data_IF_603389345290
#
_entry.id   IF_603389345290
#
_cell.length_a   1.000
_cell.length_b   1.000
_cell.length_c   1.000
_cell.angle_alpha   90.00
_cell.angle_beta   90.00
_cell.angle_gamma   90.00
#
_symmetry.space_group_name_H-M   'P 1'
#
loop_
_entity.id
_entity.type
_entity.pdbx_description
1 polymer ?
#
# COMPACT_ATOMS: atom_id res chain seq x y z
N UNK A 1 27.20 -6.15 -21.44
CA UNK A 1 25.84 -5.78 -21.30
C UNK A 1 24.82 -6.06 -19.87
N UNK A 2 25.43 -5.32 -18.83
CA UNK A 2 24.22 -5.87 -17.57
C UNK A 2 23.30 -5.23 -17.73
N UNK A 3 22.05 -6.45 -17.70
CA UNK A 3 20.20 -6.49 -17.91
C UNK A 3 20.46 -5.67 -16.53
N UNK A 4 19.92 -4.58 -16.39
CA UNK A 4 19.70 -3.34 -15.22
C UNK A 4 18.18 -3.53 -15.11
N UNK A 5 18.09 -4.66 -14.08
CA UNK A 5 16.35 -5.37 -13.76
C UNK A 5 16.17 -4.40 -12.64
N UNK A 6 15.35 -3.49 -12.41
CA UNK A 6 15.05 -3.02 -11.04
C UNK A 6 14.85 -4.08 -10.08
N UNK A 7 15.27 -3.53 -9.10
CA UNK A 7 15.39 -4.83 -7.40
C UNK A 7 13.65 -4.87 -7.44
N UNK A 8 12.96 -5.63 -7.22
CA UNK A 8 11.54 -6.28 -6.92
C UNK A 8 11.22 -5.30 -5.63
N UNK A 9 12.30 -4.97 -4.97
CA UNK A 9 11.64 -4.58 -3.71
C UNK A 9 11.72 -2.96 -4.10
N UNK A 10 12.45 -2.60 -4.81
CA UNK A 10 12.29 -0.97 -5.56
C UNK A 10 11.06 -0.59 -6.58
N UNK A 11 10.84 -1.65 -7.29
CA UNK A 11 9.30 -1.96 -8.17
C UNK A 11 8.10 -1.71 -7.41
N UNK A 12 8.51 -2.62 -6.07
CA UNK A 12 7.27 -2.13 -4.84
C UNK A 12 6.86 -0.95 -4.51
N UNK A 13 8.12 -0.34 -4.33
CA UNK A 13 8.08 1.25 -3.65
C UNK A 13 7.58 2.22 -4.83
N UNK A 14 7.96 1.79 -6.37
CA UNK A 14 7.29 2.66 -7.18
C UNK A 14 5.80 2.38 -7.48
N UNK A 15 5.40 0.97 -7.46
CA UNK A 15 3.88 0.66 -7.65
C UNK A 15 2.76 1.59 -6.53
N UNK A 16 3.67 1.39 -5.69
CA UNK A 16 3.27 2.08 -4.04
C UNK A 16 3.03 3.89 -4.34
N UNK A 17 3.60 4.49 -5.36
CA UNK A 17 3.92 5.46 -5.52
C UNK A 17 4.55 6.30 -4.67
N UNK A 18 5.37 5.47 -3.97
CA UNK A 18 6.69 5.90 -3.03
C UNK A 18 8.24 6.11 -3.81
N UNK A 19 8.36 7.02 -4.65
CA UNK A 19 9.07 7.35 -5.82
C UNK A 19 10.53 7.85 -4.95
N UNK A 20 9.89 8.72 -4.20
CA UNK A 20 11.52 9.18 -3.47
C UNK A 20 12.08 8.48 -2.72
N UNK A 21 11.33 7.93 -1.50
CA UNK A 21 12.38 6.38 -1.26
C UNK A 21 12.61 5.33 -2.37
N UNK A 22 12.34 5.06 -3.58
CA UNK A 22 12.40 4.27 -4.47
C UNK A 22 13.87 4.45 -4.87
N UNK A 23 14.17 6.28 -5.35
CA UNK A 23 14.91 6.68 -5.95
C UNK A 23 16.38 6.61 -4.95
N UNK A 24 16.13 7.22 -3.85
CA UNK A 24 16.81 7.35 -2.29
C UNK A 24 17.72 5.62 -2.40
N UNK A 25 16.96 4.82 -2.19
CA UNK A 25 17.30 3.45 -1.60
C UNK A 25 18.23 2.84 -3.15
N UNK A 26 17.31 2.78 -4.45
CA UNK A 26 18.03 2.67 -5.09
C UNK A 26 19.70 3.01 -5.75
N UNK A 27 19.39 4.41 -5.78
CA UNK A 27 21.25 5.12 -5.49
C UNK A 27 21.66 4.80 -4.47
N UNK A 28 21.17 4.46 -3.43
CA UNK A 28 21.97 4.32 -1.89
C UNK A 28 22.58 2.88 -2.36
N UNK A 29 21.94 1.83 -2.86
CA UNK A 29 22.07 0.23 -2.84
C UNK A 29 23.19 0.08 -4.28
N UNK A 30 22.90 0.53 -5.01
CA UNK A 30 23.95 0.53 -6.39
C UNK A 30 24.51 1.40 -6.63
N UNK A 31 25.26 2.14 -5.46
CA UNK A 31 26.01 3.68 -5.55
C UNK A 31 26.08 4.04 -6.47
N UNK A 32 24.73 4.47 -7.57
CA UNK A 32 25.04 5.33 -8.57
C UNK A 32 24.48 7.07 -8.15
N UNK A 33 24.26 7.56 -9.32
CA UNK A 33 24.12 9.42 -8.84
C UNK A 33 22.73 9.05 -8.47
N UNK A 34 22.12 9.92 -7.51
CA UNK A 34 20.71 10.24 -7.61
C UNK A 34 19.75 10.43 -9.14
N UNK A 35 19.95 11.06 -9.67
CA UNK A 35 19.64 11.15 -11.43
C UNK A 35 19.69 10.34 -11.98
N UNK A 36 21.07 9.32 -12.07
CA UNK A 36 20.68 7.92 -12.84
C UNK A 36 19.19 6.99 -12.35
N UNK A 37 19.55 7.03 -11.16
CA UNK A 37 18.14 6.21 -10.09
C UNK A 37 17.20 6.83 -10.31
N UNK A 38 16.75 8.03 -11.00
CA UNK A 38 15.57 8.58 -11.49
C UNK A 38 15.51 8.34 -12.77
N UNK A 39 16.11 8.59 -13.62
CA UNK A 39 16.13 7.58 -15.09
C UNK A 39 15.69 6.12 -15.29
N UNK A 40 16.58 5.66 -13.86
CA UNK A 40 15.87 4.30 -14.18
C UNK A 40 14.49 4.09 -13.40
N UNK A 41 13.93 4.32 -12.93
CA UNK A 41 12.63 4.58 -12.15
C UNK A 41 11.50 5.35 -12.96
N UNK A 42 12.10 6.40 -13.20
CA UNK A 42 11.52 6.85 -14.80
C UNK A 42 11.25 5.81 -16.05
N UNK A 43 12.03 5.44 -16.59
CA UNK A 43 12.14 4.50 -17.65
C UNK A 43 11.54 3.15 -17.05
N UNK A 44 11.51 2.40 -15.82
CA UNK A 44 10.28 1.02 -15.41
C UNK A 44 9.26 1.72 -15.67
N UNK A 45 8.86 2.76 -14.71
CA UNK A 45 7.20 3.56 -14.77
C UNK A 45 6.26 3.41 -16.40
N UNK A 46 7.45 3.83 -16.81
CA UNK A 46 7.06 3.94 -18.59
C UNK A 46 6.85 2.64 -18.98
N UNK A 47 7.77 1.79 -19.00
CA UNK A 47 7.24 0.45 -19.04
C UNK A 47 6.70 -0.37 -18.68
N UNK A 48 5.85 -0.08 -17.40
CA UNK A 48 4.45 -0.75 -16.66
C UNK A 48 3.59 -0.03 -16.96
N UNK A 49 3.67 1.37 -17.45
CA UNK A 49 2.57 1.52 -17.77
C UNK A 49 2.26 1.47 -19.45
N UNK A 50 3.28 1.00 -20.49
CA UNK A 50 3.09 0.35 -21.72
C UNK A 50 2.85 -0.97 -21.40
N UNK A 51 3.57 -2.17 -20.61
CA UNK A 51 2.73 -3.36 -20.88
C UNK A 51 1.79 -3.47 -20.02
N UNK A 52 1.26 -2.41 -19.04
CA UNK A 52 -0.33 -2.48 -18.66
C UNK A 52 -1.29 -1.60 -19.76
N UNK A 53 -0.67 -0.92 -20.74
CA UNK A 53 -1.16 -1.33 -22.01
C UNK A 53 -1.30 -2.05 -23.12
N UNK A 54 -0.68 -3.07 -23.05
CA UNK A 54 -0.25 -3.91 -23.95
C UNK A 54 -0.83 -4.87 -24.05
N UNK A 55 -1.74 -5.37 -23.43
CA UNK A 55 -2.56 -6.82 -23.77
C UNK A 55 -2.95 -7.08 -24.94
N UNK A 56 -2.34 -8.64 -25.09
CA UNK A 56 -2.48 -9.52 -26.34
C UNK A 56 -4.47 -9.48 -26.84
N UNK A 57 -4.38 -9.73 -28.13
CA UNK A 57 -5.60 -9.21 -28.24
C UNK A 57 -6.01 -11.28 -28.16
N UNK A 58 -7.00 -11.15 -26.78
CA UNK A 58 -7.84 -12.21 -26.64
C UNK A 58 -9.40 -11.67 -26.33
N UNK A 59 -9.82 -11.99 -26.63
CA UNK A 59 -11.38 -11.24 -27.31
C UNK A 59 -12.10 -11.57 -25.67
N UNK A 60 -12.37 -10.16 -24.65
CA UNK A 60 -13.55 -10.27 -24.02
C UNK A 60 -13.95 -8.53 -23.54
N UNK A 61 -14.59 -8.15 -24.85
CA UNK A 61 -15.16 -7.18 -24.64
C UNK A 61 -16.55 -7.40 -23.13
N UNK A 62 -16.31 -6.77 -22.41
CA UNK A 62 -17.30 -5.98 -21.92
C UNK A 62 -16.70 -5.66 -20.92
N UNK A 63 -17.47 -4.40 -19.91
CA UNK A 63 -17.65 -3.70 -18.93
C UNK A 63 -16.12 -3.82 -17.90
N UNK A 64 -15.62 -2.33 -18.26
CA UNK A 64 -15.24 -1.20 -17.27
C UNK A 64 -15.88 -0.66 -16.50
N UNK A 65 -15.56 -1.47 -15.61
CA UNK A 65 -16.41 -0.93 -13.68
C UNK A 65 -16.03 -2.26 -12.78
N UNK A 66 -16.09 -3.33 -13.23
CA UNK A 66 -15.99 -4.82 -11.58
C UNK A 66 -14.30 -5.19 -11.52
N UNK A 67 -13.69 -4.88 -12.89
CA UNK A 67 -12.29 -5.66 -12.54
C UNK A 67 -11.19 -5.21 -11.41
N UNK A 68 -11.50 -4.05 -10.67
CA UNK A 68 -10.69 -3.58 -9.94
C UNK A 68 -11.21 -4.19 -8.46
N UNK A 69 -12.72 -3.91 -8.17
CA UNK A 69 -12.58 -5.07 -7.21
C UNK A 69 -12.15 -6.65 -7.04
N UNK A 70 -12.10 -7.53 -8.42
CA UNK A 70 -11.16 -8.42 -8.49
C UNK A 70 -10.01 -8.50 -8.08
N UNK A 71 -9.30 -7.63 -8.58
CA UNK A 71 -7.98 -7.78 -8.23
C UNK A 71 -7.32 -7.31 -6.65
N UNK A 72 -8.43 -6.14 -6.22
CA UNK A 72 -8.57 -5.94 -4.82
C UNK A 72 -9.05 -7.04 -3.62
N UNK A 73 -9.51 -8.00 -4.07
CA UNK A 73 -10.31 -9.27 -3.83
C UNK A 73 -8.97 -10.05 -4.10
N UNK A 74 -8.43 -10.29 -4.89
CA UNK A 74 -7.45 -11.30 -4.65
C UNK A 74 -6.48 -11.30 -3.60
N UNK A 75 -6.02 -9.92 -3.74
CA UNK A 75 -4.59 -9.28 -2.80
C UNK A 75 -5.37 -9.66 -1.02
N UNK A 76 -6.07 -9.34 -1.06
CA UNK A 76 -6.79 -8.95 0.45
C UNK A 76 -7.06 -10.49 0.99
N UNK A 77 -7.42 -11.62 0.19
CA UNK A 77 -7.70 -13.03 0.10
C UNK A 77 -6.29 -13.99 0.30
N UNK A 78 -5.50 -13.31 -0.75
CA UNK A 78 -4.02 -14.15 -0.26
C UNK A 78 -3.15 -13.39 1.21
N UNK A 79 -3.59 -12.08 1.20
CA UNK A 79 -2.74 -11.74 2.69
C UNK A 79 -3.75 -11.82 3.57
N UNK A 80 -4.97 -12.36 3.66
CA UNK A 80 -5.82 -13.23 4.87
C UNK A 80 -5.34 -14.80 5.18
N UNK A 81 -5.33 -15.63 4.05
CA UNK A 81 -4.37 -16.72 4.00
C UNK A 81 -3.29 -17.02 4.32
N UNK A 82 -2.11 -15.38 4.10
CA UNK A 82 -0.99 -15.78 4.89
C UNK A 82 -1.16 -15.45 5.89
N UNK A 83 -1.79 -14.44 6.71
CA UNK A 83 -2.04 -14.53 8.00
C UNK A 83 -2.86 -15.57 8.62
N UNK A 84 -3.32 -16.37 8.14
CA UNK A 84 -3.69 -17.78 8.77
C UNK A 84 -2.60 -18.90 9.06
N UNK A 85 -1.75 -18.70 8.04
CA UNK A 85 -0.80 -19.75 7.67
C UNK A 85 0.53 -19.59 8.41
N UNK A 86 1.08 -18.00 8.62
CA UNK A 86 1.28 -17.54 9.62
C UNK A 86 0.23 -17.34 10.75
N UNK A 87 0.48 -18.21 11.88
CA UNK A 87 0.09 -18.39 13.61
C UNK A 87 0.18 -16.77 13.81
N UNK A 88 0.28 -15.93 12.96
CA UNK A 88 -0.24 -14.09 13.41
C UNK A 88 -1.42 -14.09 14.16
N UNK A 89 -1.47 -14.29 15.44
CA UNK A 89 -2.79 -13.95 15.68
C UNK A 89 -2.98 -12.24 15.98
N UNK A 90 -3.61 -11.99 15.09
CA UNK A 90 -4.47 -10.70 14.90
C UNK A 90 -4.58 -9.78 16.30
N UNK A 91 -3.64 -9.15 16.74
CA UNK A 91 -3.60 -8.52 18.34
C UNK A 91 -5.33 -8.37 18.52
N UNK A 92 -5.46 -8.78 18.99
CA UNK A 92 -7.01 -8.84 19.47
C UNK A 92 -7.65 -7.75 20.60
N UNK A 93 -6.24 -7.18 20.46
CA UNK A 93 -6.96 -5.18 21.30
C UNK A 93 -5.67 -4.45 20.08
N UNK A 94 -6.14 -4.11 18.89
CA UNK A 94 -5.93 -3.41 18.22
C UNK A 94 -5.26 -1.87 19.38
N UNK A 95 -3.97 -1.46 19.20
CA UNK A 95 -3.92 -0.48 19.67
C UNK A 95 -4.23 0.89 20.07
N UNK A 96 -5.27 1.08 18.82
CA UNK A 96 -6.25 2.60 18.48
C UNK A 96 -7.12 2.20 19.69
N UNK A 97 -7.44 0.97 20.26
CA UNK A 97 -8.19 1.22 21.42
C UNK A 97 -8.03 2.18 22.90
N UNK A 98 -6.58 1.34 22.58
CA UNK A 98 -6.06 2.51 24.09
C UNK A 98 -6.54 4.00 24.14
N UNK A 99 -6.31 4.57 22.47
CA UNK A 99 -6.80 6.03 22.80
C UNK A 99 -8.18 6.18 22.81
N UNK A 100 -8.91 5.05 22.04
CA UNK A 100 -10.56 5.13 21.92
C UNK A 100 -11.35 4.97 23.31
N UNK A 101 -10.51 4.61 24.20
CA UNK A 101 -10.99 4.29 25.69
C UNK A 101 -10.89 5.56 26.29
N UNK A 102 -9.68 6.38 25.86
CA UNK A 102 -9.72 7.81 26.99
C UNK A 102 -10.45 8.54 26.43
N UNK A 103 -11.03 8.37 25.56
CA UNK A 103 -12.13 9.37 24.55
C UNK A 103 -13.41 9.11 25.16
N UNK A 104 -13.68 8.55 25.25
CA UNK A 104 -15.38 8.03 25.91
C UNK A 104 -14.96 7.99 27.47
N UNK A 105 -14.20 8.23 27.95
CA UNK A 105 -14.05 8.12 29.19
C UNK A 105 -14.19 9.88 29.70
N UNK A 106 -13.16 10.86 28.80
CA UNK A 106 -14.02 11.97 28.41
C UNK A 106 -15.08 12.90 28.41
N UNK A 107 -15.76 12.17 27.28
CA UNK A 107 -16.94 12.50 27.17
C UNK A 107 -18.12 12.06 28.22
N UNK A 108 -17.75 11.03 28.78
CA UNK A 108 -18.89 10.18 30.07
C UNK A 108 -18.72 11.43 30.90
N UNK A 109 -17.30 11.82 31.28
CA UNK A 109 -17.19 12.84 32.20
C UNK A 109 -17.99 14.08 32.28
N UNK A 110 -17.57 14.56 30.74
CA UNK A 110 -18.30 15.91 30.07
C UNK A 110 -19.97 15.94 30.32
N UNK A 111 -20.10 14.93 30.21
CA UNK A 111 -21.65 14.85 29.55
C UNK A 111 -22.34 14.55 31.18
N UNK A 112 -21.54 13.50 32.29
CA UNK A 112 -22.59 13.77 33.47
C UNK A 112 -21.89 15.27 34.25
N UNK A 113 -20.68 15.73 33.42
CA UNK A 113 -21.05 17.61 34.09
C UNK A 113 -22.20 18.59 34.20
N UNK A 114 -22.19 18.00 32.37
CA UNK A 114 -23.63 18.94 31.88
C UNK A 114 -24.33 18.24 32.56
N UNK A 115 -25.02 17.30 32.66
CA UNK A 115 -26.27 16.63 33.29
C UNK A 115 -26.85 17.26 34.57
N UNK A 116 -25.23 17.13 35.40
CA UNK A 116 -25.14 18.07 36.78
C UNK A 116 -25.63 19.11 36.83
N UNK A 117 -25.07 20.31 35.85
CA UNK A 117 -25.42 21.74 35.13
C UNK A 117 -26.59 21.95 35.00
N UNK A 118 -27.30 21.18 34.24
CA UNK A 118 -28.55 21.54 34.02
C UNK A 118 -29.81 20.38 34.53
N UNK A 119 -29.72 20.10 35.69
CA UNK A 119 -30.48 18.97 36.74
C UNK A 119 -30.24 20.28 38.00
#
# INVERSE_FOLDING_TARGET
MAQSTLPSHIKQLVDKKNYVIAIKTHAQEQGISLDEAKQQIDAYENQALAANSQTPPTAHRAASVETKEQGFGTLTQGLDNHLKQENIKVPLIPRWVKRVSVIILVILIIGWLFYRLFK
#
